data_IF_698407412043
#
_entry.id   IF_698407412043
#
_cell.length_a   1.000
_cell.length_b   1.000
_cell.length_c   1.000
_cell.angle_alpha   90.00
_cell.angle_beta   90.00
_cell.angle_gamma   90.00
#
_symmetry.space_group_name_H-M   'P 1'
#
loop_
_entity.id
_entity.type
_entity.pdbx_description
1 polymer ?
#
# COMPACT_ATOMS: atom_id res chain seq x y z
N UNK A 1 -47.34 -24.38 81.10
CA UNK A 1 -46.10 -24.06 82.29
C UNK A 1 -45.00 -23.37 81.66
N UNK A 2 -44.87 -22.27 82.66
CA UNK A 2 -43.96 -22.17 83.18
C UNK A 2 -43.08 -20.91 82.44
N UNK A 3 -43.66 -18.88 82.66
CA UNK A 3 -42.45 -19.02 82.77
C UNK A 3 -40.91 -18.24 82.72
N UNK A 4 -40.38 -17.30 82.25
CA UNK A 4 -40.22 -15.98 83.12
C UNK A 4 -39.22 -15.36 81.87
N UNK A 5 -39.78 -13.68 81.86
CA UNK A 5 -39.71 -12.77 82.75
C UNK A 5 -38.18 -12.43 82.69
N UNK A 6 -37.61 -11.41 82.01
CA UNK A 6 -36.45 -10.28 82.60
C UNK A 6 -36.13 -9.38 80.68
N UNK A 7 -36.28 -8.06 81.30
CA UNK A 7 -36.02 -7.09 81.89
C UNK A 7 -35.08 -6.89 82.04
N UNK A 8 -34.71 -5.97 81.36
CA UNK A 8 -33.03 -5.13 82.09
C UNK A 8 -32.46 -4.26 81.15
N UNK A 9 -32.90 -2.84 80.59
CA UNK A 9 -32.10 -2.46 81.04
C UNK A 9 -30.65 -1.97 79.79
N UNK A 10 -30.40 -1.21 78.91
CA UNK A 10 -29.31 -0.61 78.28
C UNK A 10 -30.13 0.49 77.02
N UNK A 11 -30.56 1.04 77.31
CA UNK A 11 -30.44 2.05 76.99
C UNK A 11 -29.38 3.26 77.51
N UNK A 12 -28.42 3.33 76.90
CA UNK A 12 -27.55 4.65 77.55
C UNK A 12 -26.01 4.48 76.92
N UNK A 13 -25.71 4.59 75.15
CA UNK A 13 -25.04 4.35 74.83
C UNK A 13 -24.89 4.88 73.44
N UNK A 14 -26.27 5.66 72.96
CA UNK A 14 -25.93 6.09 71.59
C UNK A 14 -25.82 7.42 71.34
N UNK A 15 -24.91 8.01 72.12
CA UNK A 15 -24.46 9.24 72.18
C UNK A 15 -22.97 9.67 72.50
N UNK A 16 -21.91 9.26 71.38
CA UNK A 16 -20.96 9.95 71.85
C UNK A 16 -19.82 9.03 70.84
N UNK A 17 -20.41 9.37 69.24
CA UNK A 17 -19.30 9.33 68.50
C UNK A 17 -19.67 9.83 66.65
N UNK A 18 -20.11 11.35 67.19
CA UNK A 18 -19.71 12.11 65.99
C UNK A 18 -18.53 12.40 65.83
N UNK A 19 -17.49 11.26 64.85
CA UNK A 19 -16.20 11.64 65.13
C UNK A 19 -16.70 12.67 63.48
N UNK A 20 -15.84 13.77 63.73
CA UNK A 20 -15.34 14.64 62.71
C UNK A 20 -14.86 14.31 61.70
N UNK A 21 -16.19 13.63 60.73
CA UNK A 21 -15.57 13.17 59.44
C UNK A 21 -14.16 14.18 58.79
N UNK A 22 -13.17 14.26 58.87
CA UNK A 22 -12.00 14.76 58.01
C UNK A 22 -12.66 14.32 56.81
N UNK A 23 -12.69 15.76 55.78
CA UNK A 23 -12.77 15.55 54.36
C UNK A 23 -11.32 14.94 53.95
N UNK A 24 -11.34 13.45 53.90
CA UNK A 24 -10.30 12.75 52.87
C UNK A 24 -10.10 13.51 51.76
N UNK A 25 -9.31 14.81 51.79
CA UNK A 25 -8.55 14.87 50.93
C UNK A 25 -7.66 13.83 49.96
N UNK A 26 -8.58 14.13 48.82
CA UNK A 26 -8.07 12.88 47.89
C UNK A 26 -6.26 12.79 47.81
N UNK A 27 -5.53 12.21 47.78
CA UNK A 27 -4.16 12.24 47.11
C UNK A 27 -4.00 13.21 46.04
N UNK A 28 -3.44 14.50 46.15
CA UNK A 28 -3.43 14.84 45.08
C UNK A 28 -1.74 14.46 44.14
N UNK A 29 -2.08 13.36 43.40
CA UNK A 29 -1.39 12.44 42.70
C UNK A 29 -0.62 13.50 41.78
N UNK A 30 0.41 14.52 41.70
CA UNK A 30 1.44 14.57 40.78
C UNK A 30 1.46 14.60 39.91
N UNK A 31 1.24 14.32 38.61
CA UNK A 31 1.06 14.17 37.08
C UNK A 31 2.11 14.84 36.45
N UNK A 32 3.43 14.51 37.11
CA UNK A 32 5.01 15.09 36.62
C UNK A 32 5.17 13.56 35.75
N UNK A 33 4.88 14.06 34.54
CA UNK A 33 5.74 13.36 33.23
C UNK A 33 7.01 13.72 33.20
N UNK A 34 7.55 12.97 34.13
CA UNK A 34 9.33 12.97 34.17
C UNK A 34 9.70 11.79 32.96
N UNK A 35 9.36 13.15 31.78
CA UNK A 35 9.88 12.16 30.71
C UNK A 35 11.45 12.29 30.56
N UNK A 36 11.70 10.47 30.79
CA UNK A 36 13.42 10.57 30.86
C UNK A 36 13.69 10.38 29.15
N UNK A 37 15.00 10.41 29.37
CA UNK A 37 16.48 11.38 28.21
C UNK A 37 15.57 9.89 26.92
N UNK A 38 15.77 8.87 26.92
CA UNK A 38 15.21 7.63 26.29
C UNK A 38 13.78 7.94 25.98
N UNK A 39 12.40 8.51 26.32
CA UNK A 39 11.46 8.82 25.74
C UNK A 39 11.46 10.05 25.16
N UNK A 40 12.02 11.31 25.51
CA UNK A 40 12.12 12.09 24.41
C UNK A 40 12.90 11.84 23.43
N UNK A 41 13.42 10.42 23.31
CA UNK A 41 14.02 10.46 21.82
C UNK A 41 12.96 9.65 20.95
N UNK A 42 12.45 8.76 22.29
CA UNK A 42 11.45 6.93 21.84
C UNK A 42 10.19 7.67 21.11
N UNK A 43 9.48 8.63 21.67
CA UNK A 43 7.90 9.21 21.40
C UNK A 43 7.98 9.59 20.28
N UNK A 44 9.19 10.78 20.03
CA UNK A 44 9.23 11.94 18.41
C UNK A 44 9.12 10.68 17.20
N UNK A 45 9.80 9.53 17.63
CA UNK A 45 10.16 8.60 16.61
C UNK A 45 8.70 7.45 16.46
N UNK A 46 8.33 7.19 17.48
CA UNK A 46 7.69 6.44 17.86
C UNK A 46 6.24 6.96 16.73
N UNK A 47 5.92 8.33 17.09
CA UNK A 47 5.15 9.60 16.23
C UNK A 47 5.39 9.74 14.86
N UNK A 48 6.78 9.62 14.35
CA UNK A 48 7.27 9.82 13.23
C UNK A 48 6.47 8.51 12.34
N UNK A 49 6.06 7.82 12.69
CA UNK A 49 5.07 6.32 11.56
C UNK A 49 4.52 6.33 11.64
N UNK A 50 3.49 7.03 12.14
CA UNK A 50 1.86 7.36 11.87
C UNK A 50 2.03 8.25 10.71
N UNK A 51 2.99 9.61 10.38
CA UNK A 51 2.96 10.62 10.29
C UNK A 51 3.58 10.42 8.69
N UNK A 52 4.50 9.69 8.66
CA UNK A 52 5.01 9.31 7.45
C UNK A 52 4.02 8.22 6.72
N UNK A 53 3.24 7.43 7.82
CA UNK A 53 2.20 6.60 6.58
C UNK A 53 1.13 7.62 6.04
N UNK A 54 1.09 8.71 6.88
CA UNK A 54 -0.37 10.04 6.79
C UNK A 54 0.11 10.69 5.37
N UNK A 55 1.46 10.39 5.05
CA UNK A 55 2.19 11.01 4.04
C UNK A 55 2.43 10.50 2.92
N UNK A 56 1.72 9.27 2.95
CA UNK A 56 1.55 8.22 1.68
C UNK A 56 3.25 7.32 1.42
N UNK A 57 4.30 7.71 2.61
CA UNK A 57 5.51 7.30 2.49
C UNK A 57 5.33 5.38 2.32
N UNK A 58 4.15 4.80 3.09
CA UNK A 58 4.16 3.34 2.86
C UNK A 58 3.34 3.05 1.99
N UNK A 59 2.70 3.87 1.12
CA UNK A 59 1.34 4.00 0.37
C UNK A 59 1.76 3.18 -1.21
N UNK A 60 0.68 2.64 -1.82
CA UNK A 60 1.10 2.10 -3.26
C UNK A 60 1.01 3.68 -4.40
N UNK A 61 1.69 3.36 -5.00
CA UNK A 61 2.43 4.45 -5.84
C UNK A 61 2.47 3.62 -7.15
N UNK A 62 1.70 4.07 -7.98
CA UNK A 62 1.95 4.23 -9.78
C UNK A 62 3.02 5.06 -10.10
N UNK A 63 3.57 4.73 -11.00
CA UNK A 63 4.50 5.83 -11.83
C UNK A 63 3.97 4.88 -12.78
N UNK A 64 4.36 6.21 -14.31
CA UNK A 64 4.25 6.62 -15.64
C UNK A 64 5.35 6.90 -16.43
N UNK A 65 5.61 6.38 -17.41
CA UNK A 65 7.00 6.52 -18.36
C UNK A 65 6.63 6.21 -19.78
N UNK A 66 6.85 7.12 -20.27
CA UNK A 66 6.77 7.24 -21.70
C UNK A 66 8.28 6.79 -22.85
N UNK A 67 7.77 6.51 -23.84
CA UNK A 67 9.00 5.98 -24.99
C UNK A 67 8.03 6.48 -26.25
N UNK A 68 9.33 7.51 -26.91
CA UNK A 68 8.60 7.44 -28.34
C UNK A 68 9.94 6.61 -29.29
N UNK A 69 9.20 6.48 -30.42
CA UNK A 69 10.13 6.40 -31.54
C UNK A 69 10.07 7.13 -32.92
N UNK A 70 10.22 6.82 -34.19
CA UNK A 70 9.29 7.58 -35.05
C UNK A 70 7.96 7.47 -35.72
N UNK A 71 7.41 6.26 -35.41
CA UNK A 71 6.19 5.91 -36.25
C UNK A 71 5.44 5.23 -34.55
N UNK A 72 5.58 5.13 -33.53
CA UNK A 72 5.01 4.62 -32.37
C UNK A 72 5.52 5.60 -31.00
N UNK A 73 4.62 5.57 -30.11
CA UNK A 73 4.44 6.25 -29.40
C UNK A 73 4.27 5.22 -27.70
N UNK A 74 4.78 4.85 -26.71
CA UNK A 74 4.30 4.11 -26.19
C UNK A 74 4.31 4.37 -24.57
N UNK A 75 3.48 4.83 -23.83
CA UNK A 75 3.09 5.23 -22.34
C UNK A 75 2.94 3.94 -21.16
N UNK A 76 3.37 3.54 -20.36
CA UNK A 76 3.06 2.88 -19.51
C UNK A 76 2.93 3.30 -18.38
N UNK A 77 1.77 2.79 -17.71
CA UNK A 77 1.55 2.91 -16.47
C UNK A 77 1.45 1.81 -15.54
N UNK A 78 2.22 1.56 -14.40
CA UNK A 78 2.86 0.71 -13.83
C UNK A 78 3.04 0.76 -12.67
N UNK A 79 3.10 -0.29 -11.59
CA UNK A 79 3.06 -0.61 -9.86
C UNK A 79 4.49 -0.46 -9.26
N UNK A 80 4.53 1.27 -9.05
CA UNK A 80 5.84 1.32 -8.99
C UNK A 80 6.59 1.37 -6.73
N UNK A 81 5.28 1.18 -6.73
CA UNK A 81 5.70 0.28 -5.36
C UNK A 81 3.94 -0.36 -4.72
N UNK A 82 3.79 -1.43 -4.02
CA UNK A 82 3.14 -2.11 -3.99
C UNK A 82 3.42 -3.23 -2.58
N UNK A 83 2.50 -4.11 -1.91
CA UNK A 83 2.27 -4.68 -1.27
C UNK A 83 2.29 -6.32 -1.76
N UNK A 84 3.12 -7.16 -0.94
CA UNK A 84 3.07 -8.26 -1.04
C UNK A 84 1.84 -9.24 -1.17
N UNK A 85 1.49 -9.90 -1.98
CA UNK A 85 -0.31 -10.85 -2.57
C UNK A 85 -1.49 -9.33 -2.59
N UNK A 86 -1.01 -8.40 -2.87
CA UNK A 86 -1.36 -7.70 -3.79
C UNK A 86 -1.80 -8.28 -5.53
N UNK A 87 -2.87 -7.62 -5.88
CA UNK A 87 -2.76 -7.55 -7.39
C UNK A 87 -2.51 -6.44 -8.06
N UNK A 88 -1.71 -5.85 -9.08
CA UNK A 88 -1.55 -4.60 -9.65
C UNK A 88 -1.77 -4.63 -11.11
N UNK A 89 -2.33 -4.02 -11.68
CA UNK A 89 -2.32 -3.47 -13.26
C UNK A 89 -1.17 -2.98 -13.41
N UNK A 90 -0.51 -3.82 -14.99
CA UNK A 90 0.95 -2.67 -15.81
C UNK A 90 -0.08 -2.79 -16.84
N UNK A 91 -0.05 -1.30 -17.04
CA UNK A 91 -1.25 -1.08 -18.40
C UNK A 91 -0.18 -0.57 -19.44
N UNK A 92 -0.35 -0.40 -20.51
CA UNK A 92 0.60 -0.46 -21.82
C UNK A 92 -0.17 0.32 -22.78
N UNK A 93 0.32 1.81 -22.77
CA UNK A 93 -0.76 2.47 -24.34
C UNK A 93 -0.07 2.02 -25.30
N UNK A 94 0.05 1.66 -26.62
CA UNK A 94 0.84 2.03 -27.71
C UNK A 94 -0.09 2.47 -28.91
N UNK A 95 0.48 3.58 -29.22
CA UNK A 95 -0.41 4.25 -30.18
C UNK A 95 0.52 4.51 -31.54
N UNK A 96 0.26 4.61 -32.41
CA UNK A 96 0.77 5.11 -33.68
C UNK A 96 0.66 6.46 -34.10
N UNK A 97 1.94 6.95 -34.39
CA UNK A 97 1.99 8.21 -34.65
C UNK A 97 2.82 8.78 -36.03
N UNK A 98 2.49 7.23 -36.83
CA UNK A 98 2.96 7.54 -38.55
C UNK A 98 1.78 7.81 -39.12
N UNK A 99 1.83 8.17 -40.40
CA UNK A 99 0.93 8.64 -41.32
C UNK A 99 0.28 7.80 -41.63
N UNK A 100 0.35 6.29 -41.78
CA UNK A 100 -0.08 5.38 -42.27
C UNK A 100 -0.32 4.07 -41.51
N UNK A 101 -1.46 3.33 -41.33
CA UNK A 101 -1.45 2.07 -41.19
C UNK A 101 0.12 1.21 -41.01
N UNK A 102 0.16 0.33 -39.51
CA UNK A 102 0.74 -0.45 -39.41
C UNK A 102 0.09 -1.78 -38.95
N UNK A 103 0.29 -2.68 -39.81
CA UNK A 103 0.24 -3.95 -39.82
C UNK A 103 0.38 -4.96 -38.52
N UNK A 104 1.32 -4.58 -38.29
CA UNK A 104 2.17 -5.44 -37.08
C UNK A 104 3.08 -4.44 -36.13
N UNK A 105 2.41 -4.69 -34.76
CA UNK A 105 3.53 -3.87 -33.64
C UNK A 105 3.74 -4.89 -32.73
N UNK A 106 4.58 -5.61 -32.21
CA UNK A 106 4.93 -6.62 -31.23
C UNK A 106 5.17 -5.91 -30.18
N UNK A 107 4.49 -6.12 -28.70
CA UNK A 107 4.58 -5.78 -27.89
C UNK A 107 5.50 -6.92 -27.05
N UNK A 108 6.86 -6.51 -26.72
CA UNK A 108 7.58 -7.46 -25.41
C UNK A 108 8.10 -6.94 -24.07
N UNK A 109 7.52 -8.33 -23.24
CA UNK A 109 7.63 -7.63 -21.84
C UNK A 109 8.95 -7.97 -21.22
N UNK A 110 9.67 -8.31 -20.61
CA UNK A 110 10.71 -9.23 -19.81
C UNK A 110 10.36 -9.92 -19.20
N UNK A 111 10.64 -10.94 -20.04
CA UNK A 111 10.66 -12.55 -19.09
C UNK A 111 11.13 -12.30 -17.88
N UNK A 112 11.94 -11.90 -17.71
CA UNK A 112 12.76 -11.83 -16.08
C UNK A 112 12.13 -11.10 -15.29
N UNK A 113 11.76 -9.59 -15.50
CA UNK A 113 10.44 -9.12 -14.59
C UNK A 113 9.39 -9.75 -14.27
N UNK A 114 8.25 -9.76 -15.58
CA UNK A 114 7.36 -11.12 -15.54
C UNK A 114 7.15 -12.19 -14.38
N UNK A 115 8.32 -12.84 -14.42
CA UNK A 115 8.42 -14.18 -13.86
C UNK A 115 8.79 -14.27 -12.45
N UNK A 116 8.64 -12.89 -12.18
CA UNK A 116 8.93 -12.65 -10.45
C UNK A 116 7.42 -12.28 -9.73
N UNK A 117 6.94 -12.11 -10.77
CA UNK A 117 5.18 -12.71 -9.94
C UNK A 117 4.20 -14.03 -10.39
N UNK A 118 3.73 -14.14 -9.42
CA UNK A 118 3.14 -15.68 -9.06
C UNK A 118 1.83 -15.67 -10.23
N UNK A 119 1.15 -15.16 -10.20
CA UNK A 119 -0.03 -14.92 -11.01
C UNK A 119 0.42 -13.84 -12.33
N UNK A 120 0.37 -13.92 -13.82
CA UNK A 120 0.20 -13.06 -14.79
C UNK A 120 -1.43 -12.80 -15.84
N UNK A 121 -1.52 -11.91 -15.97
CA UNK A 121 -2.77 -12.14 -16.93
C UNK A 121 -2.97 -10.98 -17.96
N UNK A 122 -2.43 -11.31 -18.80
CA UNK A 122 -2.13 -10.33 -20.04
C UNK A 122 -3.27 -10.32 -20.85
N UNK A 123 -3.96 -9.32 -21.49
CA UNK A 123 -5.09 -8.97 -22.26
C UNK A 123 -4.50 -7.44 -23.16
N UNK A 124 -4.70 -8.05 -24.39
CA UNK A 124 -4.87 -9.62 -24.83
C UNK A 124 -3.94 -10.55 -24.98
N UNK A 125 -4.31 -11.36 -24.80
CA UNK A 125 -3.67 -12.45 -24.57
C UNK A 125 -2.20 -12.73 -25.72
N UNK A 126 -1.44 -12.80 -25.01
CA UNK A 126 0.17 -12.72 -25.63
C UNK A 126 0.14 -14.24 -26.89
N UNK A 127 0.63 -13.78 -27.91
CA UNK A 127 0.76 -14.82 -28.78
C UNK A 127 1.91 -15.75 -28.54
N UNK A 128 3.12 -15.17 -28.39
CA UNK A 128 4.61 -16.63 -27.97
C UNK A 128 4.76 -15.85 -26.17
N UNK A 129 5.02 -16.52 -25.48
CA UNK A 129 5.48 -16.25 -24.29
C UNK A 129 4.72 -15.02 -23.86
N UNK A 130 5.63 -14.07 -23.03
CA UNK A 130 5.34 -12.32 -23.15
C UNK A 130 5.31 -11.71 -24.25
N UNK A 131 4.46 -11.64 -25.35
CA UNK A 131 4.68 -11.10 -26.55
C UNK A 131 3.44 -10.38 -27.07
N UNK A 132 2.97 -9.56 -27.00
CA UNK A 132 1.61 -9.35 -27.83
C UNK A 132 1.38 -8.49 -28.80
N UNK A 133 0.79 -9.40 -30.15
CA UNK A 133 0.93 -8.76 -31.24
C UNK A 133 -0.53 -8.17 -31.31
N UNK A 134 -0.15 -7.09 -31.84
CA UNK A 134 -1.10 -5.55 -32.15
C UNK A 134 -1.44 -5.84 -33.42
N UNK A 135 -2.55 -6.24 -34.23
CA UNK A 135 -3.10 -5.85 -35.65
C UNK A 135 -3.35 -4.37 -36.02
N UNK A 136 -3.43 -4.11 -37.12
CA UNK A 136 -4.21 -2.98 -38.04
C UNK A 136 -4.16 -1.88 -37.15
N UNK A 137 -3.04 -1.37 -36.42
CA UNK A 137 -3.17 0.22 -36.00
C UNK A 137 -3.32 1.56 -36.67
N UNK A 138 -4.49 1.72 -37.19
CA UNK A 138 -4.29 3.30 -37.95
C UNK A 138 -3.53 4.39 -37.53
N UNK A 139 -3.28 5.06 -38.12
CA UNK A 139 -2.58 6.15 -37.68
C UNK A 139 -3.76 7.10 -36.87
N UNK A 140 -2.71 7.54 -35.32
CA UNK A 140 -3.31 8.20 -34.48
C UNK A 140 -4.18 6.97 -33.75
N UNK A 141 -4.61 5.88 -33.76
CA UNK A 141 -5.02 5.07 -32.75
C UNK A 141 -4.14 4.54 -31.94
N UNK A 142 -4.50 4.05 -30.87
CA UNK A 142 -3.99 3.81 -29.49
C UNK A 142 -4.66 2.63 -29.11
N UNK A 143 -3.44 1.42 -28.96
CA UNK A 143 -4.30 0.16 -28.24
C UNK A 143 -3.40 -0.08 -26.55
N UNK A 144 -4.29 -0.62 -26.23
CA UNK A 144 -4.30 -0.91 -24.70
C UNK A 144 -3.93 -2.22 -24.37
N UNK A 145 -2.61 -2.74 -23.80
CA UNK A 145 -2.70 -3.76 -23.01
C UNK A 145 -2.16 -3.74 -21.87
N UNK A 146 -3.58 -4.79 -20.68
CA UNK A 146 -2.97 -4.66 -19.70
C UNK A 146 -2.58 -5.97 -19.25
N UNK A 147 -1.68 -5.96 -18.14
CA UNK A 147 -1.12 -7.23 -17.14
C UNK A 147 -1.29 -6.92 -16.00
N UNK A 148 -2.12 -7.85 -15.38
CA UNK A 148 -2.92 -8.17 -13.87
C UNK A 148 -1.64 -8.89 -12.92
N UNK A 149 -0.78 -8.09 -12.45
CA UNK A 149 0.80 -8.52 -11.61
C UNK A 149 0.57 -9.21 -9.88
N UNK A 150 0.52 -10.52 -10.03
CA UNK A 150 0.14 -10.65 -8.35
C UNK A 150 1.78 -11.33 -7.37
N UNK A 151 1.77 -10.21 -6.62
CA UNK A 151 3.28 -9.81 -6.27
C UNK A 151 3.46 -10.93 -5.07
N UNK A 152 4.48 -11.72 -5.53
CA UNK A 152 4.75 -13.29 -4.77
C UNK A 152 6.07 -13.13 -3.85
N UNK A 153 7.17 -12.32 -5.01
CA UNK A 153 8.00 -12.01 -4.26
C UNK A 153 8.88 -10.54 -3.67
N UNK A 154 9.22 -10.17 -2.63
CA UNK A 154 9.81 -9.03 -1.99
C UNK A 154 11.16 -8.45 -3.18
N UNK A 155 11.32 -7.07 -2.73
CA UNK A 155 12.43 -6.66 -3.29
C UNK A 155 12.29 -5.64 -4.35
N UNK A 156 13.00 -5.72 -4.98
CA UNK A 156 13.22 -4.47 -6.65
C UNK A 156 12.88 -5.47 -7.69
N UNK A 157 12.20 -5.27 -8.69
CA UNK A 157 12.27 -5.98 -9.78
C UNK A 157 12.34 -4.95 -11.05
N UNK A 158 13.05 -5.28 -12.03
CA UNK A 158 13.16 -4.30 -12.87
C UNK A 158 13.12 -5.08 -14.37
N UNK A 159 12.45 -4.24 -15.45
CA UNK A 159 12.09 -5.04 -16.86
C UNK A 159 12.55 -3.51 -17.65
N UNK A 160 12.69 -4.58 -18.43
CA UNK A 160 12.31 -3.80 -20.01
C UNK A 160 11.24 -4.34 -21.05
N UNK A 161 10.71 -3.11 -21.22
CA UNK A 161 8.86 -3.02 -22.19
C UNK A 161 9.55 -2.54 -23.27
N UNK A 162 9.10 -3.38 -24.17
CA UNK A 162 9.98 -2.90 -25.94
C UNK A 162 8.35 -3.01 -27.05
N UNK A 163 7.90 -2.03 -27.86
CA UNK A 163 7.18 -2.16 -28.57
C UNK A 163 7.98 -1.83 -29.78
N UNK A 164 7.57 -2.67 -30.69
CA UNK A 164 8.27 -2.69 -31.69
C UNK A 164 7.50 -2.74 -33.46
N UNK A 165 7.89 -2.18 -34.43
CA UNK A 165 6.80 -1.77 -35.29
C UNK A 165 8.25 -1.56 -36.68
N UNK A 166 8.17 -2.49 -37.61
CA UNK A 166 8.63 -2.53 -38.47
C UNK A 166 10.62 -3.01 -37.96
N UNK A 167 10.78 -1.53 -38.17
CA UNK A 167 12.63 -2.03 -38.30
C UNK A 167 12.51 -0.37 -36.95
N UNK A 168 11.28 0.16 -36.65
CA UNK A 168 11.21 0.94 -35.26
C UNK A 168 10.67 0.74 -33.66
N UNK A 169 11.46 1.06 -32.99
CA UNK A 169 11.38 0.60 -31.27
C UNK A 169 11.51 1.66 -30.65
N UNK A 170 9.74 1.38 -29.64
CA UNK A 170 9.92 2.02 -28.18
C UNK A 170 10.16 1.41 -27.20
N UNK A 171 11.33 1.72 -26.43
CA UNK A 171 11.41 1.17 -25.01
C UNK A 171 11.68 1.87 -24.21
N UNK A 172 11.00 1.45 -22.91
CA UNK A 172 11.01 1.30 -21.59
C UNK A 172 11.28 0.94 -20.30
N UNK A 173 11.91 1.29 -19.47
CA UNK A 173 12.77 0.42 -18.36
C UNK A 173 11.10 0.61 -17.02
N UNK A 174 10.47 -0.39 -16.76
CA UNK A 174 10.00 -0.04 -15.21
C UNK A 174 10.97 -0.39 -14.04
N UNK A 175 10.32 -0.24 -12.82
CA UNK A 175 11.04 -0.39 -11.94
C UNK A 175 9.95 -0.54 -10.98
N UNK A 176 9.93 -2.11 -10.31
CA UNK A 176 8.70 -2.10 -9.13
C UNK A 176 9.53 -2.74 -7.83
N UNK A 177 8.72 -2.30 -6.61
CA UNK A 177 8.91 -2.40 -5.67
C UNK A 177 7.84 -3.37 -4.91
N UNK A 178 7.97 -4.30 -4.39
CA UNK A 178 7.08 -5.23 -3.77
C UNK A 178 7.73 -5.23 -1.85
N UNK A 179 7.19 -5.02 -1.48
CA UNK A 179 7.27 -4.57 0.67
C UNK A 179 6.33 -5.67 1.05
N UNK A 180 6.29 -5.98 1.91
CA UNK A 180 5.72 -6.81 3.00
C UNK A 180 4.05 -6.40 3.16
#
# INVERSE_FOLDING_TARGET
MSERKQHGEHSDLLSKDRGSAEPSVAPEIPRRLALTRKQLIGLPLLAAIPILSLLGLFGERQSEVHAASRSIEMSIRYPARFRYRQVQSLDIAVRNTSGHAIDTIKVSLDTAYISRFSSVRIEPSPSIAFIVTLTDVRPGASRLISAELWGDRYGRHQGRIAAIANFDTAAATVRTVVFP
#
